data_IF_375084020030
#
_entry.id   IF_375084020030
#
_cell.length_a   1.000
_cell.length_b   1.000
_cell.length_c   1.000
_cell.angle_alpha   90.00
_cell.angle_beta   90.00
_cell.angle_gamma   90.00
#
_symmetry.space_group_name_H-M   'P 1'
#
loop_
_entity.id
_entity.type
_entity.pdbx_description
1 polymer ?
#
# COMPACT_ATOMS: atom_id res chain seq x y z
N UNK A 1 41.85 38.51 -39.47
CA UNK A 1 40.83 37.51 -38.60
C UNK A 1 40.28 38.15 -37.68
N UNK A 2 38.77 38.17 -37.86
CA UNK A 2 37.76 38.54 -37.45
C UNK A 2 37.56 37.65 -36.16
N UNK A 3 37.75 37.13 -34.78
CA UNK A 3 36.98 36.00 -34.05
C UNK A 3 34.94 36.65 -33.91
N UNK A 4 34.61 35.64 -33.94
CA UNK A 4 33.15 35.72 -34.27
C UNK A 4 33.24 34.58 -32.72
N UNK A 5 32.33 35.21 -31.93
CA UNK A 5 31.79 34.62 -30.69
C UNK A 5 30.48 34.13 -30.81
N UNK A 6 30.38 33.11 -30.35
CA UNK A 6 28.40 32.48 -30.70
C UNK A 6 27.60 33.55 -29.02
N UNK A 7 26.62 33.36 -29.79
CA UNK A 7 25.78 34.42 -28.36
C UNK A 7 25.19 32.91 -27.55
N UNK A 8 25.31 33.57 -26.38
CA UNK A 8 25.05 32.51 -25.53
C UNK A 8 23.38 32.33 -25.17
N UNK A 9 23.22 31.14 -24.94
CA UNK A 9 21.62 31.23 -24.48
C UNK A 9 20.42 31.46 -23.71
N UNK A 10 19.70 32.24 -23.93
CA UNK A 10 18.79 32.49 -23.48
C UNK A 10 17.64 31.81 -23.88
N UNK A 11 17.27 30.83 -22.67
CA UNK A 11 16.33 29.64 -23.05
C UNK A 11 16.35 29.00 -21.63
N UNK A 12 15.91 29.67 -20.32
CA UNK A 12 16.17 29.02 -19.56
C UNK A 12 15.24 29.86 -18.43
N UNK A 13 14.00 30.37 -18.40
CA UNK A 13 13.15 30.17 -17.47
C UNK A 13 11.46 29.60 -17.76
N UNK A 14 11.42 28.50 -18.66
CA UNK A 14 10.35 27.78 -18.58
C UNK A 14 10.25 26.14 -17.98
N UNK A 15 11.11 25.83 -17.71
CA UNK A 15 11.62 24.62 -17.00
C UNK A 15 11.18 24.58 -15.39
N UNK A 16 10.51 25.89 -14.53
CA UNK A 16 10.35 25.58 -13.22
C UNK A 16 9.11 25.78 -13.09
N UNK A 17 8.05 25.77 -13.62
CA UNK A 17 6.45 25.85 -13.52
C UNK A 17 6.27 24.05 -13.52
N UNK A 18 7.08 23.26 -13.82
CA UNK A 18 6.56 22.10 -13.59
C UNK A 18 6.49 21.24 -12.35
N UNK A 19 6.62 21.75 -11.63
CA UNK A 19 6.10 20.78 -10.28
C UNK A 19 4.74 21.45 -9.77
N UNK A 20 3.72 22.16 -10.56
CA UNK A 20 2.15 22.27 -10.10
C UNK A 20 1.25 20.80 -10.13
N UNK A 21 1.75 20.01 -11.17
CA UNK A 21 1.04 18.78 -11.43
C UNK A 21 1.46 17.77 -11.03
N UNK A 22 2.81 17.26 -9.74
CA UNK A 22 2.78 16.28 -9.32
C UNK A 22 1.52 15.82 -8.09
N UNK A 23 0.82 14.94 -8.27
CA UNK A 23 0.14 14.83 -7.22
C UNK A 23 0.68 14.75 -5.55
N UNK A 24 0.13 15.49 -4.89
CA UNK A 24 0.99 15.39 -3.38
C UNK A 24 1.06 14.45 -3.20
N UNK A 25 0.31 13.00 -3.21
CA UNK A 25 0.15 11.75 -2.92
C UNK A 25 1.83 11.64 -3.13
N UNK A 26 2.35 11.77 -3.88
CA UNK A 26 3.65 11.48 -4.60
C UNK A 26 5.19 11.58 -3.28
N UNK A 27 4.64 13.08 -2.82
CA UNK A 27 5.65 13.73 -2.32
C UNK A 27 5.38 13.83 -1.04
N UNK A 28 4.16 12.89 -0.77
CA UNK A 28 3.41 12.73 1.12
C UNK A 28 4.54 11.74 1.66
N UNK A 29 4.81 12.25 3.21
CA UNK A 29 5.26 11.44 3.94
C UNK A 29 5.07 9.68 3.80
N UNK A 30 5.84 8.95 4.22
CA UNK A 30 5.94 7.84 3.94
C UNK A 30 7.21 6.79 3.32
N UNK A 31 6.89 5.92 3.19
CA UNK A 31 8.01 4.16 3.14
C UNK A 31 7.55 3.51 1.92
N UNK A 32 8.80 2.73 1.66
CA UNK A 32 8.47 1.79 0.85
C UNK A 32 8.48 0.77 1.05
N UNK A 33 8.18 -0.44 0.55
CA UNK A 33 7.94 -1.83 0.96
C UNK A 33 8.09 -2.75 0.40
N UNK A 34 8.66 -3.70 0.28
CA UNK A 34 9.57 -5.15 -0.03
C UNK A 34 8.76 -6.12 0.19
N UNK A 35 7.66 -7.57 0.12
CA UNK A 35 6.83 -8.77 0.20
C UNK A 35 7.50 -9.47 -0.86
N UNK A 36 8.51 -10.41 -0.77
CA UNK A 36 8.92 -11.29 -1.86
C UNK A 36 9.58 -10.31 -3.17
N UNK A 37 9.18 -11.20 -4.49
CA UNK A 37 8.94 -10.27 -5.43
C UNK A 37 8.46 -8.48 -5.60
N UNK A 38 7.20 -8.95 -4.42
CA UNK A 38 6.81 -7.29 -5.04
C UNK A 38 6.96 -6.02 -3.97
N UNK A 39 7.30 -5.08 -4.57
CA UNK A 39 6.98 -3.85 -4.18
C UNK A 39 6.30 -2.86 -4.16
N UNK A 40 6.52 -2.13 -2.82
CA UNK A 40 5.52 -0.95 -2.94
C UNK A 40 5.73 0.17 -1.88
N UNK A 41 5.27 1.20 -2.34
CA UNK A 41 5.41 2.80 -1.52
C UNK A 41 4.02 2.90 -0.87
N UNK A 42 4.08 3.28 0.50
CA UNK A 42 2.93 3.61 1.90
C UNK A 42 3.24 5.23 1.27
N UNK A 43 2.14 5.65 1.58
CA UNK A 43 2.17 7.35 1.70
C UNK A 43 0.55 7.69 2.67
N UNK A 44 1.42 8.33 3.69
CA UNK A 44 0.33 8.83 4.75
C UNK A 44 -0.03 10.32 4.22
N UNK A 45 -1.50 10.34 3.98
CA UNK A 45 -2.33 11.49 3.41
C UNK A 45 -3.57 11.67 3.96
N UNK A 46 -4.61 12.73 3.85
CA UNK A 46 -5.58 13.06 4.33
C UNK A 46 -6.86 11.97 2.82
N UNK A 47 -7.65 10.95 3.54
CA UNK A 47 -8.62 10.21 3.11
C UNK A 47 -9.34 10.83 1.68
N UNK A 48 -9.43 12.22 1.80
CA UNK A 48 -9.89 13.22 0.89
C UNK A 48 -8.05 13.27 -0.56
N UNK A 49 -7.64 12.84 -0.18
CA UNK A 49 -5.98 12.75 -1.10
C UNK A 49 -5.96 11.64 -1.96
N UNK A 50 -7.26 10.25 -1.72
CA UNK A 50 -7.11 8.68 -2.05
C UNK A 50 -7.15 8.59 -3.49
N UNK A 51 -7.63 10.21 -3.90
CA UNK A 51 -8.05 10.49 -5.62
C UNK A 51 -8.98 9.18 -6.15
N UNK A 52 -8.86 7.93 -6.77
CA UNK A 52 -9.25 7.08 -7.14
C UNK A 52 -10.53 6.16 -6.52
N UNK A 53 -10.16 6.40 -4.87
CA UNK A 53 -10.42 5.48 -3.62
C UNK A 53 -11.39 6.10 -3.01
N UNK A 54 -12.35 5.92 -2.35
CA UNK A 54 -13.33 6.36 -1.79
C UNK A 54 -12.89 7.26 -0.56
N UNK A 55 -13.06 8.46 -0.38
CA UNK A 55 -12.90 8.93 0.89
C UNK A 55 -13.39 8.97 1.95
N UNK A 56 -14.65 7.70 2.04
CA UNK A 56 -15.04 6.62 3.20
C UNK A 56 -14.11 5.95 4.06
N UNK A 57 -13.01 5.58 3.32
CA UNK A 57 -12.29 4.09 3.34
C UNK A 57 -10.85 4.81 4.37
N UNK A 58 -10.10 4.39 5.15
CA UNK A 58 -9.17 4.40 6.02
C UNK A 58 -7.74 4.04 5.11
N UNK A 59 -7.86 2.79 4.15
CA UNK A 59 -7.03 2.87 3.34
C UNK A 59 -6.99 2.80 2.12
N UNK A 60 -6.17 2.43 1.06
CA UNK A 60 -6.39 2.38 -0.37
C UNK A 60 -5.49 1.81 -1.15
N UNK A 61 -5.21 1.20 -2.06
CA UNK A 61 -4.28 0.46 -2.47
C UNK A 61 -4.57 0.25 -4.34
N UNK A 62 -3.32 1.22 -4.94
CA UNK A 62 -3.58 1.42 -6.15
C UNK A 62 -2.61 0.50 -7.01
N UNK A 63 -2.71 -0.59 -7.45
CA UNK A 63 -1.54 -1.35 -8.13
C UNK A 63 -0.90 -0.72 -9.41
N UNK A 64 -0.07 -0.77 -9.67
CA UNK A 64 1.46 0.30 -10.79
C UNK A 64 2.29 -1.02 -11.31
N UNK A 65 1.88 -1.61 -12.15
CA UNK A 65 2.42 -2.75 -12.89
C UNK A 65 2.40 -3.90 -12.04
N UNK A 66 3.89 -4.74 -11.29
CA UNK A 66 4.37 -5.20 -10.43
C UNK A 66 4.20 -5.04 -8.89
N UNK A 67 4.26 -3.58 -8.81
CA UNK A 67 4.12 -2.75 -7.51
C UNK A 67 2.81 -2.13 -7.13
N UNK A 68 2.87 -1.56 -6.11
CA UNK A 68 1.65 -1.03 -5.69
C UNK A 68 2.06 0.45 -5.54
N UNK A 69 0.71 1.54 -5.39
CA UNK A 69 0.47 2.65 -4.28
C UNK A 69 -0.20 2.43 -3.32
N UNK A 70 0.13 2.56 -1.66
CA UNK A 70 -0.51 2.10 -0.77
C UNK A 70 -0.95 3.70 -0.11
N UNK A 71 -2.49 4.54 0.02
CA UNK A 71 -2.00 5.37 0.83
C UNK A 71 -3.42 5.10 2.37
N UNK A 72 -2.50 5.45 3.42
CA UNK A 72 -3.75 5.60 4.24
C UNK A 72 -3.94 6.57 5.23
N UNK A 73 -4.78 7.09 5.53
CA UNK A 73 -5.22 7.77 6.38
C UNK A 73 -4.27 7.77 7.61
N UNK A 74 -3.58 9.36 7.36
CA UNK A 74 -2.80 10.19 8.54
C UNK A 74 -2.58 9.95 9.81
N UNK A 75 -4.12 10.34 10.02
CA UNK A 75 -4.69 10.49 11.60
C UNK A 75 -4.94 8.94 11.88
N UNK A 76 -5.40 8.38 11.27
CA UNK A 76 -6.61 6.76 11.62
C UNK A 76 -4.98 5.83 11.67
N UNK A 77 -4.05 6.16 10.71
CA UNK A 77 -3.19 5.38 10.85
C UNK A 77 -2.09 5.35 12.54
N UNK A 78 -1.69 6.94 12.20
CA UNK A 78 -0.78 7.59 13.39
C UNK A 78 -1.62 7.60 15.13
N UNK A 79 -2.97 7.88 15.34
CA UNK A 79 -3.44 7.44 16.46
C UNK A 79 -3.70 6.36 16.97
N UNK A 80 -4.19 5.41 15.86
CA UNK A 80 -4.46 3.75 15.65
C UNK A 80 -3.52 2.94 16.72
N UNK A 81 -4.36 2.09 17.62
CA UNK A 81 -3.49 1.13 18.35
C UNK A 81 -2.64 0.05 17.48
N UNK A 82 -1.76 -0.13 18.35
CA UNK A 82 -0.31 -1.35 17.66
C UNK A 82 -1.02 -2.37 16.26
N UNK A 83 -2.30 -2.87 17.23
CA UNK A 83 -3.05 -3.72 16.40
C UNK A 83 -3.90 -3.02 15.14
N UNK A 84 -4.47 -1.87 15.11
CA UNK A 84 -5.33 -1.39 14.37
C UNK A 84 -4.00 -1.00 12.91
N UNK A 85 -2.93 -0.37 13.46
CA UNK A 85 -1.84 -0.18 12.34
C UNK A 85 -1.47 -1.73 11.57
N UNK A 86 -1.41 -2.01 11.99
CA UNK A 86 -1.06 -3.95 11.97
C UNK A 86 -2.24 -4.03 11.11
N UNK A 87 -3.35 -4.46 11.38
CA UNK A 87 -4.27 -4.71 10.50
C UNK A 87 -4.27 -3.92 8.86
N UNK A 88 -4.33 -2.44 9.75
CA UNK A 88 -5.06 -1.68 8.53
C UNK A 88 -3.62 -1.82 7.14
N UNK A 89 -2.37 -1.96 7.64
CA UNK A 89 -1.22 -1.96 6.49
C UNK A 89 -1.37 -3.51 5.77
N UNK A 90 -0.98 -4.38 6.97
CA UNK A 90 -1.26 -5.95 6.08
C UNK A 90 -2.57 -6.23 5.55
N UNK A 91 -3.54 -5.94 5.85
CA UNK A 91 -4.79 -5.26 4.64
C UNK A 91 -4.58 -4.72 3.17
N UNK A 92 -4.45 -3.82 3.27
CA UNK A 92 -3.19 -2.86 1.82
C UNK A 92 -2.64 -3.54 1.31
N UNK A 93 -1.88 -3.80 1.65
CA UNK A 93 -0.54 -4.62 1.19
C UNK A 93 -1.13 -6.20 1.19
N UNK A 94 -2.10 -6.33 1.08
CA UNK A 94 -2.94 -7.52 0.83
C UNK A 94 -3.34 -7.31 -0.32
N UNK A 95 -4.11 -6.30 -0.70
CA UNK A 95 -4.63 -6.07 -1.79
C UNK A 95 -3.97 -5.84 -3.14
N UNK A 96 -2.32 -5.18 -2.58
CA UNK A 96 -1.43 -5.42 -3.43
C UNK A 96 -0.65 -6.69 -4.09
N UNK A 97 -0.91 -7.96 -3.11
CA UNK A 97 -0.13 -9.23 -3.04
C UNK A 97 -1.24 -9.89 -3.98
N UNK A 98 -2.64 -9.76 -3.88
CA UNK A 98 -3.42 -10.05 -4.62
C UNK A 98 -3.70 -9.99 -6.29
N UNK A 99 -3.42 -8.12 -6.23
CA UNK A 99 -2.82 -7.88 -7.87
C UNK A 99 -1.70 -8.66 -8.41
N UNK A 100 -0.64 -8.17 -7.40
CA UNK A 100 1.28 -8.77 -8.22
C UNK A 100 1.43 -10.20 -7.89
N UNK A 101 1.10 -11.09 -7.03
CA UNK A 101 0.87 -12.49 -7.19
C UNK A 101 0.01 -13.48 -7.03
N UNK A 102 -1.07 -13.16 -6.99
CA UNK A 102 -1.99 -13.84 -7.58
C UNK A 102 -3.00 -13.19 -8.43
N UNK A 103 -2.58 -12.43 -9.19
CA UNK A 103 -3.25 -11.57 -10.74
C UNK A 103 -4.86 -11.47 -10.26
N UNK A 104 -5.19 -10.99 -9.32
CA UNK A 104 -6.93 -10.93 -8.45
C UNK A 104 -7.34 -12.19 -8.75
N UNK A 105 -6.26 -13.00 -8.74
CA UNK A 105 -7.24 -14.83 -8.12
C UNK A 105 -7.98 -14.79 -6.78
N UNK A 106 -7.25 -13.31 -6.24
CA UNK A 106 -8.31 -13.73 -4.65
C UNK A 106 -8.05 -15.15 -3.50
N UNK A 107 -6.42 -15.62 -3.95
CA UNK A 107 -6.27 -17.34 -3.20
C UNK A 107 -7.56 -18.05 -3.21
N UNK A 108 -8.66 -17.79 -4.64
CA UNK A 108 -10.26 -18.61 -4.75
C UNK A 108 -10.87 -18.37 -3.52
N UNK A 109 -10.54 -17.33 -2.35
CA UNK A 109 -11.38 -16.51 -1.92
C UNK A 109 -12.64 -15.91 -2.44
N UNK A 110 -13.72 -16.41 -2.05
CA UNK A 110 -15.32 -15.63 -2.61
C UNK A 110 -15.94 -15.42 -1.79
N UNK A 111 -16.80 -15.89 -1.14
CA UNK A 111 -17.71 -15.41 0.27
C UNK A 111 -17.69 -15.10 1.33
N UNK A 112 -16.03 -15.79 1.40
CA UNK A 112 -15.91 -16.76 2.71
C UNK A 112 -15.31 -15.25 3.99
N UNK A 113 -14.75 -14.40 2.93
CA UNK A 113 -14.33 -13.15 3.88
C UNK A 113 -15.31 -12.21 4.87
N UNK A 114 -16.68 -12.88 4.86
CA UNK A 114 -17.51 -12.59 5.36
C UNK A 114 -17.95 -12.82 6.89
N UNK A 115 -16.91 -13.93 7.51
CA UNK A 115 -16.66 -14.24 8.66
C UNK A 115 -16.31 -13.20 9.89
N UNK A 116 -15.19 -12.11 8.63
CA UNK A 116 -14.70 -11.08 9.50
C UNK A 116 -15.15 -9.83 9.92
N UNK A 117 -16.79 -9.66 8.73
CA UNK A 117 -17.93 -8.61 8.76
C UNK A 117 -18.72 -8.46 7.50
N UNK A 118 -19.39 -8.17 7.35
CA UNK A 118 -20.33 -7.71 5.80
C UNK A 118 -19.76 -7.10 4.81
N UNK A 119 -18.65 -6.12 5.53
CA UNK A 119 -17.81 -5.85 4.57
C UNK A 119 -16.51 -6.12 3.90
N UNK A 120 -16.24 -7.36 4.54
CA UNK A 120 -15.17 -8.23 3.74
C UNK A 120 -15.78 -9.40 2.81
N UNK A 121 -17.40 -9.24 2.66
CA UNK A 121 -17.48 -10.23 1.96
C UNK A 121 -17.03 -11.04 0.54
N UNK A 122 -17.01 -9.75 -0.06
CA UNK A 122 -16.46 -9.26 -1.73
C UNK A 122 -14.97 -10.07 -1.63
N UNK A 123 -14.91 -11.05 -2.07
CA UNK A 123 -13.50 -11.56 -2.60
C UNK A 123 -12.59 -10.94 -2.59
N UNK A 124 -11.97 -9.74 -3.18
CA UNK A 124 -10.84 -8.74 -3.04
C UNK A 124 -10.95 -8.44 -1.70
N UNK A 125 -11.52 -7.95 -0.99
CA UNK A 125 -12.16 -7.50 0.56
C UNK A 125 -11.61 -8.56 1.56
N UNK A 126 -12.30 -9.44 1.35
CA UNK A 126 -11.76 -10.92 1.68
C UNK A 126 -10.86 -11.75 1.77
N UNK A 127 -9.68 -11.25 0.80
CA UNK A 127 -8.54 -11.70 0.69
C UNK A 127 -7.84 -11.09 1.37
N UNK A 128 -7.98 -9.72 1.37
CA UNK A 128 -7.08 -8.82 1.75
C UNK A 128 -7.18 -8.72 3.53
N UNK A 129 -8.32 -8.93 3.86
CA UNK A 129 -8.34 -8.86 5.70
C UNK A 129 -8.17 -10.38 5.91
N UNK A 130 -8.05 -11.72 5.18
CA UNK A 130 -7.50 -13.26 5.71
C UNK A 130 -6.48 -12.93 5.61
N UNK A 131 -5.36 -12.21 4.82
CA UNK A 131 -4.10 -11.97 4.54
C UNK A 131 -4.01 -10.83 5.87
N UNK A 132 -4.34 -10.16 6.10
CA UNK A 132 -3.99 -9.17 7.46
C UNK A 132 -3.96 -9.90 8.84
N UNK A 133 -4.96 -11.32 8.98
CA UNK A 133 -5.23 -11.43 10.17
C UNK A 133 -4.24 -12.79 9.71
N UNK A 134 -3.64 -13.45 8.57
CA UNK A 134 -2.35 -14.71 8.98
C UNK A 134 -1.30 -13.79 9.33
N UNK A 135 -0.87 -12.44 8.69
CA UNK A 135 0.13 -12.01 8.98
C UNK A 135 0.42 -11.95 10.20
N UNK A 136 -1.17 -10.85 11.33
CA UNK A 136 -1.00 -11.12 12.48
C UNK A 136 -0.43 -12.45 13.18
N UNK A 137 -1.01 -13.44 12.73
CA UNK A 137 -1.08 -14.77 13.54
C UNK A 137 0.34 -14.88 13.45
N UNK A 138 0.86 -14.52 12.58
CA UNK A 138 2.53 -15.36 12.26
C UNK A 138 3.36 -13.95 12.98
N UNK A 139 3.09 -12.63 12.34
CA UNK A 139 4.21 -11.82 13.00
C UNK A 139 4.11 -10.53 14.07
N UNK A 140 2.59 -10.69 15.11
CA UNK A 140 1.83 -10.07 16.11
C UNK A 140 1.76 -8.64 15.18
N UNK A 141 1.60 -7.77 16.14
CA UNK A 141 1.97 -6.26 16.26
C UNK A 141 3.36 -5.74 14.76
N UNK A 142 4.00 -6.66 14.47
CA UNK A 142 5.21 -5.99 14.06
C UNK A 142 5.05 -5.54 12.78
N UNK A 143 5.77 -4.36 12.16
CA UNK A 143 5.29 -4.06 11.45
C UNK A 143 6.50 -3.73 10.49
N UNK A 144 8.12 -4.19 10.96
CA UNK A 144 8.91 -3.50 10.21
C UNK A 144 8.89 -4.78 9.04
N UNK A 145 8.14 -5.67 9.26
CA UNK A 145 8.60 -6.64 7.50
C UNK A 145 7.82 -5.74 6.81
N UNK A 146 6.86 -5.07 6.84
CA UNK A 146 6.13 -4.27 6.00
C UNK A 146 6.61 -2.96 5.51
N UNK A 147 7.85 -2.55 6.42
CA UNK A 147 8.83 -1.89 6.01
C UNK A 147 8.58 -0.18 6.79
N UNK A 148 7.76 -0.55 8.23
CA UNK A 148 6.97 0.35 8.90
C UNK A 148 7.63 0.36 10.33
N UNK A 149 8.60 1.03 10.82
CA UNK A 149 9.22 1.46 12.29
C UNK A 149 10.73 0.36 12.47
N UNK A 150 11.19 0.17 13.38
CA UNK A 150 12.29 -0.67 13.83
C UNK A 150 11.18 -1.93 14.48
N UNK A 151 11.96 -3.27 14.24
CA UNK A 151 11.29 -4.47 14.39
C UNK A 151 12.46 -5.55 14.59
N UNK A 152 12.04 -7.13 15.01
CA UNK A 152 12.53 -8.44 14.43
C UNK A 152 12.63 -8.48 13.10
N UNK A 153 13.21 -9.17 12.01
CA UNK A 153 13.04 -10.21 10.97
C UNK A 153 11.38 -10.86 11.25
N UNK A 154 10.29 -11.34 10.69
CA UNK A 154 9.38 -12.19 10.42
C UNK A 154 9.53 -12.73 8.99
N UNK A 155 9.12 -13.52 9.01
CA UNK A 155 8.79 -14.43 7.37
C UNK A 155 7.44 -13.84 7.36
N UNK A 156 6.78 -13.19 6.21
CA UNK A 156 4.94 -12.85 6.18
C UNK A 156 4.95 -13.66 5.90
N UNK A 157 3.46 -14.20 5.55
CA UNK A 157 2.56 -15.01 4.82
C UNK A 157 2.82 -15.08 3.23
N UNK A 158 2.77 -16.26 3.15
CA UNK A 158 2.52 -16.33 1.67
C UNK A 158 0.91 -16.42 1.19
N UNK A 159 0.53 -15.30 0.02
CA UNK A 159 -0.25 -14.77 -0.28
C UNK A 159 -0.70 -16.38 -0.52
N UNK A 160 -0.61 -17.39 -1.98
CA UNK A 160 -0.86 -18.11 -2.54
C UNK A 160 -1.58 -19.10 -1.54
N UNK A 161 -1.09 -19.25 -0.10
CA UNK A 161 -1.80 -20.06 1.59
C UNK A 161 -2.50 -19.39 1.92
N UNK A 162 -3.37 -18.10 1.69
CA UNK A 162 -3.54 -17.51 2.69
C UNK A 162 -5.06 -18.13 2.44
N UNK A 163 -6.04 -18.41 3.70
CA UNK A 163 -8.01 -18.60 3.49
C UNK A 163 -8.25 -17.81 4.38
N UNK A 164 -9.38 -17.79 4.52
CA UNK A 164 -10.62 -16.72 5.10
C UNK A 164 -10.69 -17.89 6.72
N UNK A 165 -9.90 -18.62 6.61
CA UNK A 165 -10.29 -19.58 8.10
C UNK A 165 -9.80 -19.09 9.40
N UNK A 166 -10.37 -18.90 10.25
CA UNK A 166 -10.13 -18.49 11.71
C UNK A 166 -8.47 -19.44 12.09
N UNK A 167 -7.48 -19.60 12.48
CA UNK A 167 -6.98 -20.62 12.82
C UNK A 167 -7.94 -21.57 14.04
N UNK A 168 -7.74 -22.89 13.96
CA UNK A 168 -8.43 -23.44 15.02
C UNK A 168 -8.06 -23.50 16.54
N UNK A 169 -8.90 -23.07 17.22
CA UNK A 169 -8.48 -22.94 18.46
C UNK A 169 -8.18 -24.08 19.35
#
# INVERSE_FOLDING_TARGET
MPLRLPPLALAAPLLALLPACSPRVLSADGWNFRVGDTQGAVRLVSRQEFGVCSAKLVGCTVPVGHGCLVMLDLDYFLKGTPRQRTLLLAHEVGHCLDASVLEYGHGGIGAQGAVYGEYYRPAVEGFAESYARAYVARCGDNLAPLGYGAGPECEVPDPRRVTAEPPAR
#
